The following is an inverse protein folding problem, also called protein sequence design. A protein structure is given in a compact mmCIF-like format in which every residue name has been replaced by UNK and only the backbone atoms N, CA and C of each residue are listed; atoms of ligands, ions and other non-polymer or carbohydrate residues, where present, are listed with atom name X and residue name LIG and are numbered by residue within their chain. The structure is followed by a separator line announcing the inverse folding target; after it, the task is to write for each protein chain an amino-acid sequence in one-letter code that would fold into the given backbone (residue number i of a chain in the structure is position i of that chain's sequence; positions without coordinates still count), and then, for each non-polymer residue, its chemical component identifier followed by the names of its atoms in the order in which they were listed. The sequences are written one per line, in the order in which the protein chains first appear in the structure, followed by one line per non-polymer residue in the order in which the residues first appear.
data_IF_873123322258
#
_entry.id   IF_873123322258
#
_cell.length_a   1.000
_cell.length_b   1.000
_cell.length_c   1.000
_cell.angle_alpha   90.00
_cell.angle_beta   90.00
_cell.angle_gamma   90.00
#
_symmetry.space_group_name_H-M   'P 1'
#
loop_
_entity.id
_entity.type
_entity.pdbx_description
1 polymer ?
#
# COMPACT_ATOMS: atom_id res chain seq x y z
N UNK A 1 -7.98 -9.77 -20.24
CA UNK A 1 -7.78 -8.97 -20.71
C UNK A 1 -7.33 -9.05 -22.03
N UNK A 2 -7.17 -8.28 -22.91
CA UNK A 2 -6.32 -8.26 -24.15
C UNK A 2 -5.64 -7.10 -24.51
N UNK A 3 -4.60 -6.84 -25.59
CA UNK A 3 -3.71 -6.18 -25.55
C UNK A 3 -3.73 -4.46 -24.81
N UNK A 4 -4.93 -3.91 -25.30
CA UNK A 4 -5.49 -2.41 -24.84
C UNK A 4 -5.62 -2.65 -23.32
N UNK A 5 -6.03 -3.33 -22.54
CA UNK A 5 -6.20 -3.83 -21.31
C UNK A 5 -5.08 -4.86 -20.68
N UNK A 6 -4.67 -4.50 -20.25
CA UNK A 6 -3.33 -5.44 -19.71
C UNK A 6 -4.07 -6.11 -18.60
N UNK A 7 -4.44 -5.61 -17.84
CA UNK A 7 -4.70 -5.58 -16.00
C UNK A 7 -6.33 -4.99 -16.14
N UNK A 8 -6.84 -6.05 -15.25
CA UNK A 8 -8.34 -5.95 -14.80
C UNK A 8 -8.46 -5.19 -13.68
N UNK A 9 -9.73 -5.47 -13.02
CA UNK A 9 -10.29 -4.74 -11.75
C UNK A 9 -9.35 -5.44 -10.66
N UNK A 10 -8.65 -6.22 -10.87
CA UNK A 10 -8.50 -7.12 -9.50
C UNK A 10 -7.14 -6.50 -9.71
N UNK A 11 -6.56 -6.49 -9.93
CA UNK A 11 -4.71 -5.46 -9.90
C UNK A 11 -5.21 -4.04 -9.47
N UNK A 12 -5.91 -3.82 -9.59
CA UNK A 12 -6.13 -2.26 -8.91
C UNK A 12 -6.92 -2.53 -7.44
N UNK A 13 -8.02 -3.33 -7.45
CA UNK A 13 -7.77 -3.32 -5.96
C UNK A 13 -7.13 -4.47 -5.11
N UNK A 14 -5.69 -4.52 -5.99
CA UNK A 14 -4.17 -5.57 -5.20
C UNK A 14 -3.72 -4.07 -4.74
N UNK A 15 -3.31 -3.08 -5.74
CA UNK A 15 -2.15 -2.11 -5.49
C UNK A 15 -3.09 -1.29 -4.43
N UNK A 16 -4.48 -0.91 -4.75
CA UNK A 16 -4.87 0.14 -3.86
C UNK A 16 -4.65 -0.73 -2.46
N UNK A 17 -5.09 -1.68 -2.23
CA UNK A 17 -5.29 -2.93 -1.03
C UNK A 17 -3.96 -2.80 -0.54
N UNK A 18 -2.55 -2.97 -1.34
CA UNK A 18 -1.05 -3.10 -0.34
C UNK A 18 -1.25 -1.69 0.02
N UNK A 19 -1.62 -0.46 -0.20
CA UNK A 19 -1.08 1.08 0.07
C UNK A 19 -1.73 0.71 1.80
N UNK A 20 -2.47 0.31 2.13
CA UNK A 20 -3.45 -0.07 3.62
C UNK A 20 -2.54 -0.24 4.30
N UNK A 21 -1.43 -1.80 4.25
CA UNK A 21 -0.57 -2.46 4.99
C UNK A 21 0.40 -1.56 5.33
N UNK A 22 1.01 -0.54 4.20
CA UNK A 22 2.17 -0.07 3.88
C UNK A 22 1.74 1.75 5.22
N UNK A 23 0.35 2.14 4.91
CA UNK A 23 0.07 2.79 6.62
C UNK A 23 -0.21 2.42 7.82
N UNK A 24 -0.44 0.79 8.24
CA UNK A 24 -0.01 0.41 9.16
C UNK A 24 1.34 0.37 9.54
N UNK A 25 2.35 0.12 9.29
CA UNK A 25 3.58 -0.11 9.13
C UNK A 25 3.84 1.82 9.30
N UNK A 26 3.45 2.81 8.43
CA UNK A 26 4.66 4.09 9.03
C UNK A 26 3.24 4.39 10.23
N UNK A 27 2.12 4.24 10.61
CA UNK A 27 1.23 4.47 11.99
C UNK A 27 2.42 3.69 13.15
N UNK A 28 2.72 2.02 12.66
CA UNK A 28 3.62 1.86 13.88
C UNK A 28 4.67 2.17 14.37
N UNK A 29 6.06 2.62 13.36
CA UNK A 29 7.27 3.03 13.00
C UNK A 29 6.53 4.80 13.82
N UNK A 30 5.81 5.67 13.39
CA UNK A 30 5.46 7.11 14.49
C UNK A 30 5.52 6.77 15.93
N UNK A 31 5.10 5.51 16.12
CA UNK A 31 4.82 5.28 18.00
C UNK A 31 6.37 4.88 18.21
N UNK A 32 6.49 3.40 17.67
CA UNK A 32 7.70 2.88 17.90
C UNK A 32 9.04 3.30 18.05
N UNK A 33 9.26 3.73 16.81
CA UNK A 33 10.67 4.51 16.43
C UNK A 33 10.66 5.90 16.85
N UNK A 34 9.68 6.81 16.63
CA UNK A 34 10.03 8.07 16.98
C UNK A 34 8.98 8.77 18.14
N UNK A 35 8.97 7.85 18.89
CA UNK A 35 8.48 6.89 20.36
C UNK A 35 6.95 8.67 20.68
N UNK A 36 6.27 8.23 20.09
CA UNK A 36 4.98 9.23 19.65
C UNK A 36 3.93 8.29 20.30
N UNK A 37 4.18 8.21 21.72
CA UNK A 37 3.03 7.23 22.65
C UNK A 37 1.90 7.54 22.26
N UNK A 38 1.61 8.94 22.19
CA UNK A 38 0.39 9.39 21.73
C UNK A 38 -1.19 8.78 20.78
N UNK A 39 0.26 8.56 19.73
CA UNK A 39 -0.67 7.90 18.76
C UNK A 39 -0.96 6.21 18.46
N UNK A 40 -0.55 5.54 19.98
CA UNK A 40 -1.14 4.22 20.13
C UNK A 40 -2.34 3.78 19.96
N UNK A 41 -3.40 4.79 20.44
CA UNK A 41 -4.90 4.48 20.78
C UNK A 41 -5.44 3.95 18.80
N UNK A 42 -4.21 4.79 17.88
CA UNK A 42 -5.15 4.45 16.59
C UNK A 42 -4.51 3.28 16.09
N UNK A 43 -2.88 2.80 16.57
CA UNK A 43 -2.30 1.98 16.33
C UNK A 43 -3.27 0.38 15.95
N UNK A 44 -3.93 -0.41 17.02
CA UNK A 44 -4.57 -1.58 16.87
C UNK A 44 -5.14 -1.35 15.31
N UNK A 45 -6.28 -0.27 15.12
CA UNK A 45 -7.14 -0.04 14.06
C UNK A 45 -6.08 -0.29 12.89
N UNK A 46 -5.01 0.77 12.96
CA UNK A 46 -3.97 0.63 11.91
C UNK A 46 -3.62 -1.50 11.43
N UNK A 47 -3.07 -1.76 12.26
CA UNK A 47 -2.96 -3.07 12.32
C UNK A 47 -4.26 -3.97 11.33
N UNK A 48 -5.01 -3.58 12.16
CA UNK A 48 -6.55 -4.28 11.53
C UNK A 48 -6.75 -4.01 10.24
N UNK A 49 -6.81 -2.65 10.31
CA UNK A 49 -7.18 -2.10 8.20
C UNK A 49 -6.07 -2.76 7.50
N UNK A 50 -4.57 -2.80 8.10
CA UNK A 50 -3.57 -3.38 7.36
C UNK A 50 -3.69 -4.46 7.23
N UNK A 51 -3.96 -5.73 7.96
CA UNK A 51 -4.25 -6.83 8.08
C UNK A 51 -5.27 -7.14 6.94
N UNK A 52 -6.33 -6.15 6.95
CA UNK A 52 -7.13 -7.09 6.10
C UNK A 52 -7.10 -6.31 4.24
N UNK A 53 -6.45 -5.17 4.39
CA UNK A 53 -6.20 -4.53 3.14
C UNK A 53 -5.01 -5.20 2.56
N UNK A 54 -4.16 -6.20 3.13
CA UNK A 54 -3.04 -7.01 2.46
C UNK A 54 -3.58 -8.13 2.29
N UNK A 55 -4.45 -8.75 3.15
CA UNK A 55 -5.45 -10.29 3.01
C UNK A 55 -5.95 -9.99 1.56
N UNK A 56 -6.73 -9.02 1.41
CA UNK A 56 -7.61 -8.70 0.16
C UNK A 56 -6.77 -8.27 -0.99
N UNK A 57 -5.42 -7.76 -1.08
CA UNK A 57 -4.72 -7.71 -2.46
C UNK A 57 -3.82 -9.09 -2.19
N UNK A 58 -3.62 -10.22 -1.41
CA UNK A 58 -3.11 -11.40 -1.85
C UNK A 58 -4.10 -12.68 -2.39
N UNK A 59 -5.99 -12.10 -2.02
CA UNK A 59 -6.68 -12.96 -2.96
C UNK A 59 -6.69 -12.48 -3.90
N UNK A 60 -6.77 -10.88 -4.43
CA UNK A 60 -7.49 -10.91 -6.20
C UNK A 60 -5.55 -10.83 -6.39
N UNK A 61 -4.51 -10.85 -6.05
CA UNK A 61 -3.47 -11.37 -6.44
C UNK A 61 -3.59 -12.47 -7.21
N UNK A 62 -4.37 -13.57 -6.39
CA UNK A 62 -4.28 -14.95 -6.29
C UNK A 62 -5.10 -15.40 -7.73
N UNK A 63 -6.42 -14.22 -7.92
CA UNK A 63 -7.36 -14.31 -8.72
C UNK A 63 -6.58 -13.96 -9.91
N UNK A 64 -5.74 -12.74 -10.08
CA UNK A 64 -5.19 -12.43 -11.20
C UNK A 64 -4.13 -13.14 -12.19
N UNK A 65 -3.60 -14.43 -11.00
CA UNK A 65 -2.55 -15.10 -11.21
C UNK A 65 -2.66 -16.25 -12.29
N UNK A 66 -2.70 -15.93 -13.92
CA UNK A 66 -2.89 -16.59 -14.94
C UNK A 66 -2.80 -18.35 -14.57
N UNK A 67 -1.81 -18.57 -13.72
CA UNK A 67 -1.45 -20.00 -12.96
C UNK A 67 -1.14 -20.27 -12.35
N UNK A 68 -2.78 -20.20 -11.40
CA UNK A 68 -2.53 -20.31 -9.72
C UNK A 68 -1.62 -21.63 -9.19
N UNK A 69 -1.63 -22.89 -10.07
CA UNK A 69 -1.22 -23.96 -9.73
C UNK A 69 -0.19 -23.77 -9.79
N UNK A 70 0.91 -22.46 -10.16
CA UNK A 70 2.45 -22.84 -9.98
C UNK A 70 2.92 -21.45 -9.28
N UNK A 71 2.09 -20.85 -8.06
CA UNK A 71 2.52 -19.98 -7.51
C UNK A 71 3.31 -19.82 -6.11
N UNK A 72 3.96 -21.31 -5.86
CA UNK A 72 4.70 -21.83 -5.09
C UNK A 72 6.36 -21.87 -5.99
N UNK A 73 6.23 -21.40 -7.36
CA UNK A 73 7.59 -21.54 -8.03
C UNK A 73 8.59 -20.64 -7.96
N UNK A 74 8.35 -19.24 -7.38
CA UNK A 74 9.18 -18.03 -6.83
C UNK A 74 9.86 -18.91 -5.50
N UNK A 75 9.52 -19.72 -4.46
CA UNK A 75 10.23 -20.22 -3.29
C UNK A 75 11.18 -21.41 -3.90
N UNK A 76 11.00 -22.07 -5.18
CA UNK A 76 11.71 -23.03 -5.03
C UNK A 76 12.93 -22.91 -6.26
N UNK A 77 11.97 -22.28 -7.57
CA UNK A 77 13.35 -21.81 -8.42
C UNK A 77 13.67 -20.14 -8.69
N UNK A 78 14.84 -20.30 -8.28
CA UNK A 78 15.20 -18.97 -7.27
C UNK A 78 15.81 -18.05 -8.78
N UNK A 79 15.51 -16.71 -8.49
CA UNK A 79 15.77 -15.93 -10.37
C UNK A 79 15.56 -14.62 -9.56
N UNK A 80 17.11 -14.28 -8.70
CA UNK A 80 16.91 -12.57 -8.57
C UNK A 80 16.91 -12.00 -9.40
N UNK A 81 17.11 -11.65 -10.13
CA UNK A 81 17.28 -11.20 -11.20
C UNK A 81 15.44 -10.86 -11.79
N UNK A 82 14.89 -11.14 -11.49
CA UNK A 82 13.32 -11.38 -12.09
C UNK A 82 12.52 -10.15 -10.49
N UNK A 83 12.17 -9.36 -11.26
CA UNK A 83 11.21 -8.45 -10.24
C UNK A 83 10.02 -8.53 -9.38
N UNK A 84 9.46 -9.69 -10.44
CA UNK A 84 7.75 -10.25 -9.80
C UNK A 84 8.75 -11.84 -8.42
N UNK A 85 10.27 -12.05 -8.95
CA UNK A 85 10.52 -12.80 -7.84
C UNK A 85 10.67 -12.45 -6.48
N UNK A 86 11.47 -11.03 -6.51
CA UNK A 86 11.33 -10.19 -5.58
C UNK A 86 10.33 -9.44 -4.63
N UNK A 87 9.96 -9.41 -5.57
CA UNK A 87 8.10 -8.98 -4.97
C UNK A 87 6.96 -10.19 -4.61
N UNK A 88 7.29 -11.40 -4.76
CA UNK A 88 6.90 -12.59 -4.28
C UNK A 88 7.25 -13.00 -2.76
N UNK A 89 8.53 -12.57 -2.82
CA UNK A 89 9.56 -12.65 -1.41
C UNK A 89 9.24 -11.80 -0.32
N UNK A 90 9.22 -10.33 -0.97
CA UNK A 90 8.51 -8.89 -0.10
C UNK A 90 7.19 -9.01 0.26
N UNK A 91 6.15 -9.96 -0.40
CA UNK A 91 4.67 -9.91 -0.32
C UNK A 91 4.84 -11.74 0.89
N UNK A 92 5.53 -12.28 0.97
CA UNK A 92 5.87 -13.07 1.86
C UNK A 92 6.00 -13.38 3.38
N UNK A 93 7.46 -12.49 3.45
CA UNK A 93 8.15 -11.37 4.56
C UNK A 93 7.41 -10.74 5.00
N UNK A 94 6.55 -9.80 4.33
CA UNK A 94 5.42 -8.74 4.83
C UNK A 94 4.58 -8.96 5.71
N UNK A 95 3.85 -10.56 4.88
CA UNK A 95 2.54 -11.24 5.63
C UNK A 95 2.99 -11.99 6.83
N UNK A 96 3.71 -12.42 6.71
CA UNK A 96 4.52 -12.91 8.26
C UNK A 96 4.51 -12.08 9.32
N UNK A 97 5.11 -10.67 9.16
CA UNK A 97 5.19 -9.24 9.40
C UNK A 97 3.85 -9.16 10.40
N UNK A 98 3.09 -9.31 9.12
CA UNK A 98 1.43 -8.98 9.39
C UNK A 98 0.92 -9.69 10.51
N UNK A 99 0.67 -11.32 10.17
CA UNK A 99 0.61 -11.87 11.03
C UNK A 99 1.22 -12.03 12.85
N UNK A 100 2.46 -11.68 12.60
CA UNK A 100 3.00 -11.74 13.65
C UNK A 100 2.32 -10.29 14.74
N UNK A 101 2.63 -8.88 13.56
CA UNK A 101 1.64 -7.98 14.44
C UNK A 101 0.32 -7.89 15.28
N UNK A 102 -0.49 -8.87 14.10
CA UNK A 102 -1.79 -8.57 14.46
C UNK A 102 -2.22 -9.83 15.84
N UNK A 103 -1.11 -10.67 16.01
CA UNK A 103 -1.86 -11.57 16.63
C UNK A 103 -2.04 -11.16 18.21
N UNK A 104 -0.88 -10.48 19.05
CA UNK A 104 -1.44 -9.66 19.89
C UNK A 104 -2.89 -8.54 19.60
N UNK A 105 -3.42 -7.95 19.11
CA UNK A 105 -4.79 -7.85 18.62
C UNK A 105 -5.64 -8.68 19.12
N UNK A 106 -5.66 -10.36 17.90
CA UNK A 106 -6.37 -11.02 18.53
C UNK A 106 -6.89 -11.81 19.27
N UNK A 107 -5.04 -11.89 20.61
CA UNK A 107 -5.48 -12.72 21.89
C UNK A 107 -6.20 -11.56 23.14
N UNK A 108 -6.50 -9.91 22.43
CA UNK A 108 -7.15 -9.47 23.44
C UNK A 108 -8.76 -9.76 23.40
N UNK A 109 -9.47 -10.75 22.51
CA UNK A 109 -10.52 -11.03 22.22
C UNK A 109 -10.37 -12.70 23.36
N UNK A 110 -11.79 -12.71 24.12
CA UNK A 110 -12.15 -13.38 24.76
C UNK A 110 -11.97 -15.17 24.32
N UNK A 111 -11.99 -15.38 23.05
CA UNK A 111 -11.98 -16.08 23.01
C UNK A 111 -10.57 -17.23 22.74
N UNK A 112 -9.76 -16.50 21.96
CA UNK A 112 -8.15 -16.40 21.86
C UNK A 112 -7.45 -16.43 23.20
N UNK A 113 -7.70 -15.62 24.15
CA UNK A 113 -7.68 -15.58 25.66
C UNK A 113 -7.55 -16.45 26.37
N UNK A 114 -8.21 -17.77 25.92
CA UNK A 114 -8.37 -19.31 26.87
C UNK A 114 -6.99 -19.41 26.66
N UNK A 115 -5.71 -19.61 25.72
CA UNK A 115 -5.18 -20.40 25.01
C UNK A 115 -3.62 -19.36 25.87
N UNK A 116 -2.83 -20.58 26.86
CA UNK A 116 -2.12 -20.20 27.74
C UNK A 116 -0.83 -19.47 26.64
N UNK A 117 -0.61 -20.74 25.99
CA UNK A 117 0.46 -20.28 24.83
C UNK A 117 0.33 -19.13 24.17
N UNK A 118 -0.65 -18.69 23.42
CA UNK A 118 -1.31 -17.69 22.51
C UNK A 118 -0.74 -16.36 23.41
N UNK A 119 -1.15 -16.45 24.85
CA UNK A 119 -1.23 -15.16 25.79
C UNK A 119 0.60 -14.85 25.84
N UNK A 120 1.40 -15.39 25.90
CA UNK A 120 2.73 -16.20 26.21
C UNK A 120 3.26 -15.22 24.70
N UNK A 121 3.00 -15.82 23.64
CA UNK A 121 3.14 -15.25 22.08
C UNK A 121 3.22 -14.38 22.14
N UNK A 122 1.88 -13.46 22.38
CA UNK A 122 1.05 -11.63 22.35
C UNK A 122 2.49 -11.42 23.74
N UNK A 123 2.64 -11.64 24.50
CA UNK A 123 3.64 -10.89 25.25
C UNK A 123 4.94 -10.83 24.15
N UNK A 124 5.77 -11.82 23.90
CA UNK A 124 6.92 -11.63 23.27
C UNK A 124 6.62 -11.05 22.49
N UNK A 125 5.37 -10.85 21.47
CA UNK A 125 5.26 -9.75 20.14
C UNK A 125 5.39 -8.15 20.87
N UNK A 126 4.57 -8.31 21.66
CA UNK A 126 4.47 -7.21 22.67
C UNK A 126 5.94 -6.63 22.97
N UNK A 127 6.78 -7.14 22.97
CA UNK A 127 7.92 -6.67 23.08
C UNK A 127 9.06 -6.59 22.07
N UNK A 128 8.73 -7.15 21.13
CA UNK A 128 9.45 -7.00 19.75
C UNK A 128 8.74 -6.09 19.08
N UNK A 129 7.28 -5.57 19.08
CA UNK A 129 6.99 -4.26 18.24
C UNK A 129 7.56 -3.65 17.92
N UNK A 130 8.61 -2.87 18.50
CA UNK A 130 9.58 -1.98 17.78
C UNK A 130 10.36 -2.39 16.54
N UNK A 131 11.04 -3.74 17.04
CA UNK A 131 11.74 -4.72 16.00
C UNK A 131 10.66 -4.77 14.89
N UNK A 132 9.55 -5.15 15.25
CA UNK A 132 8.87 -5.82 13.57
C UNK A 132 7.90 -4.51 12.98
N UNK A 133 7.93 -3.28 14.00
CA UNK A 133 7.71 -2.13 13.15
C UNK A 133 8.79 -1.69 12.35
N UNK A 134 10.20 -1.72 12.58
CA UNK A 134 11.39 -1.23 11.99
C UNK A 134 11.26 -2.11 10.49
N UNK A 135 11.44 -3.18 10.51
CA UNK A 135 11.19 -4.30 9.66
C UNK A 135 10.12 -4.37 8.84
N UNK A 136 9.20 -4.55 9.20
CA UNK A 136 7.52 -4.22 8.97
C UNK A 136 7.51 -2.72 7.81
N UNK A 137 8.05 -1.71 8.13
CA UNK A 137 8.42 -0.69 7.68
C UNK A 137 9.08 -0.69 6.22
N UNK A 138 10.59 -1.55 6.67
CA UNK A 138 11.49 -1.32 5.35
C UNK A 138 11.16 -2.34 4.15
N UNK A 139 10.51 -3.74 4.85
CA UNK A 139 9.82 -4.36 3.84
C UNK A 139 8.76 -3.75 3.21
N UNK A 140 7.67 -3.11 3.70
CA UNK A 140 6.48 -1.97 3.06
C UNK A 140 7.54 -1.43 2.23
N UNK A 141 8.12 -0.36 2.45
CA UNK A 141 9.39 0.61 1.30
C UNK A 141 9.52 -0.42 0.20
N UNK A 142 9.94 -1.37 0.40
CA UNK A 142 10.64 -2.13 -0.52
C UNK A 142 9.45 -2.44 -1.36
N UNK A 143 8.62 -3.07 -1.03
CA UNK A 143 7.47 -3.73 -1.54
C UNK A 143 6.64 -2.66 -2.51
N UNK A 144 6.85 -1.46 -2.05
CA UNK A 144 6.16 -0.62 -2.80
C UNK A 144 6.73 0.14 -3.84
N UNK A 145 8.35 -0.01 -3.68
CA UNK A 145 9.77 0.55 -4.24
C UNK A 145 9.26 -0.47 -5.89
N UNK A 146 9.08 -1.84 -4.93
CA UNK A 146 9.22 -2.94 -6.54
C UNK A 146 8.13 -3.02 -7.03
N UNK A 147 7.24 -2.87 -6.95
CA UNK A 147 5.51 -2.78 -7.52
C UNK A 147 6.45 -1.29 -8.28
N UNK A 148 6.40 -0.30 -7.97
CA UNK A 148 6.59 0.81 -9.02
C UNK A 148 7.71 0.75 -9.87
N UNK A 149 8.96 0.09 -9.86
CA UNK A 149 9.69 -0.27 -10.66
C UNK A 149 9.21 -1.54 -11.63
N UNK A 150 8.15 -2.43 -11.24
CA UNK A 150 7.65 -3.25 -12.31
C UNK A 150 6.91 -2.61 -13.05
N UNK A 151 6.25 -1.65 -12.82
CA UNK A 151 5.36 -0.60 -13.64
C UNK A 151 6.22 0.01 -14.86
N UNK A 152 7.27 1.05 -13.96
CA UNK A 152 8.23 2.11 -14.40
C UNK A 152 9.43 1.08 -15.16
N UNK A 153 9.55 0.05 -15.34
CA UNK A 153 10.38 -0.98 -16.63
C UNK A 153 9.42 -1.34 -17.81
N UNK A 154 7.78 -1.21 -17.83
CA UNK A 154 7.45 -1.29 -19.26
C UNK A 154 7.07 -0.95 -20.60
N UNK A 155 8.26 -1.10 -21.38
CA UNK A 155 8.43 -0.50 -22.03
C UNK A 155 7.15 0.08 -23.28
N UNK A 156 6.03 -0.88 -23.30
CA UNK A 156 5.11 -1.38 -24.13
C UNK A 156 3.87 -0.33 -23.25
N UNK A 157 4.61 -0.01 -22.43
CA UNK A 157 2.98 0.98 -21.72
C UNK A 157 3.78 2.36 -21.42
N UNK A 158 3.99 3.38 -22.66
CA UNK A 158 4.84 4.79 -22.32
C UNK A 158 4.35 5.70 -21.08
N UNK A 159 3.09 5.50 -20.97
CA UNK A 159 2.59 6.09 -19.67
C UNK A 159 2.91 6.09 -18.24
N UNK A 160 3.25 4.44 -18.14
CA UNK A 160 4.32 3.78 -16.98
C UNK A 160 5.57 3.92 -16.83
N UNK A 161 6.15 3.89 -18.13
CA UNK A 161 7.48 3.30 -18.40
C UNK A 161 8.14 5.13 -17.95
N UNK A 162 8.68 4.95 -16.85
CA UNK A 162 9.38 6.61 -16.26
C UNK A 162 10.07 6.10 -14.47
N UNK A 163 10.97 6.53 -14.44
CA UNK A 163 11.96 6.52 -13.45
C UNK A 163 11.56 7.05 -12.13
N UNK A 164 10.28 7.63 -12.13
CA UNK A 164 9.39 8.20 -11.09
C UNK A 164 8.50 7.25 -9.87
N UNK A 165 8.45 6.21 -10.87
CA UNK A 165 7.17 5.38 -10.37
C UNK A 165 7.41 4.65 -8.97
N UNK A 166 8.67 3.99 -8.80
CA UNK A 166 8.73 3.29 -7.38
C UNK A 166 8.84 4.60 -6.15
N UNK A 167 9.22 6.00 -7.03
CA UNK A 167 9.01 6.87 -5.60
C UNK A 167 7.73 7.04 -5.54
N UNK A 168 6.61 7.43 -6.46
CA UNK A 168 5.55 7.92 -6.66
C UNK A 168 4.93 6.69 -5.56
N UNK A 169 4.83 5.37 -5.95
CA UNK A 169 4.10 4.46 -5.49
C UNK A 169 4.44 4.54 -3.52
N UNK A 170 5.95 4.60 -3.41
CA UNK A 170 6.11 4.91 -1.69
C UNK A 170 5.20 6.29 -0.98
N UNK A 171 5.31 7.24 -1.96
CA UNK A 171 4.63 8.39 -1.56
C UNK A 171 2.97 8.50 -1.67
N UNK A 172 2.75 7.53 -2.09
CA UNK A 172 0.98 7.24 -2.76
C UNK A 172 1.06 6.47 -1.24
N UNK A 173 1.57 5.31 -0.93
CA UNK A 173 1.08 4.73 -0.06
C UNK A 173 1.13 5.58 1.65
N UNK A 174 2.21 5.84 1.71
CA UNK A 174 2.40 6.41 3.17
C UNK A 174 1.57 7.59 3.29
N UNK A 175 1.09 8.08 2.24
CA UNK A 175 -0.50 9.14 2.78
C UNK A 175 -1.41 8.83 2.66
N UNK A 176 -1.46 7.41 1.74
CA UNK A 176 -2.99 7.68 1.90
C UNK A 176 -3.11 6.46 2.89
N UNK A 177 -2.19 5.54 2.99
CA UNK A 177 -2.51 4.30 4.55
C UNK A 177 -3.17 4.95 5.74
N UNK A 178 -2.64 6.04 5.98
CA UNK A 178 -2.70 6.78 7.26
C UNK A 178 -4.18 6.95 7.01
N UNK A 179 -4.38 8.21 5.79
CA UNK A 179 -5.75 8.88 5.54
C UNK A 179 -6.43 7.48 5.85
N UNK A 180 -6.68 6.28 5.25
CA UNK A 180 -8.10 5.32 5.35
C UNK A 180 -7.82 4.82 6.68
N UNK A 181 -7.00 4.50 7.52
CA UNK A 181 -6.79 4.28 8.79
C UNK A 181 -7.99 5.19 9.49
N UNK A 182 -7.53 6.49 9.56
CA UNK A 182 -8.66 8.09 10.51
C UNK A 182 -9.99 7.56 9.52
N UNK A 183 -10.32 7.35 7.96
CA UNK A 183 -11.44 7.52 7.48
C UNK A 183 -12.68 6.36 8.04
N UNK A 184 -11.67 5.33 8.14
CA UNK A 184 -12.09 3.85 8.99
C UNK A 184 -12.59 4.14 10.67
N UNK A 185 -11.59 4.84 11.41
CA UNK A 185 -11.71 5.30 12.64
C UNK A 185 -12.92 6.39 12.76
N UNK A 186 -13.03 7.16 11.81
CA UNK A 186 -14.51 7.99 11.79
C UNK A 186 -16.00 7.58 11.21
N UNK A 187 -15.66 6.67 10.45
CA UNK A 187 -16.83 5.36 10.23
C UNK A 187 -17.42 4.63 11.48
N UNK A 188 -15.94 4.29 12.10
CA UNK A 188 -16.60 3.26 13.30
C UNK A 188 -17.20 4.48 14.71
N UNK A 189 -16.74 5.46 14.35
CA UNK A 189 -17.44 6.27 15.17
C UNK A 189 -18.70 6.45 15.53
N UNK A 190 -19.23 6.78 13.69
CA UNK A 190 -20.05 7.06 12.95
C UNK A 190 -21.07 5.79 13.70
N UNK A 191 -20.76 5.17 12.83
CA UNK A 191 -21.59 3.49 13.42
C UNK A 191 -22.16 2.99 14.50
N UNK A 192 -21.31 2.89 15.52
CA UNK A 192 -20.80 3.00 16.68
C UNK A 192 -21.42 3.78 18.02
N UNK A 193 -21.54 5.09 17.72
CA UNK A 193 -21.92 6.06 18.56
C UNK A 193 -20.62 6.41 20.03
N UNK A 194 -19.67 5.49 20.01
CA UNK A 194 -18.35 5.73 20.77
C UNK A 194 -17.60 5.88 20.02
N UNK A 195 -17.02 6.79 20.28
CA UNK A 195 -15.04 7.58 20.41
C UNK A 195 -14.25 6.76 20.90
N UNK A 196 -13.33 5.94 20.20
CA UNK A 196 -12.46 5.34 20.25
C UNK A 196 -10.97 6.39 20.52
N UNK A 197 -10.86 6.59 19.25
CA UNK A 197 -9.64 8.02 19.13
C UNK A 197 -9.69 9.00 18.84
N UNK A 198 -8.97 10.17 19.62
CA UNK A 198 -9.09 11.48 19.75
C UNK A 198 -8.96 12.29 18.43
N UNK A 199 -9.85 12.91 18.75
CA UNK A 199 -10.32 13.83 16.97
C UNK A 199 -8.57 14.65 16.70
N UNK A 200 -7.99 15.00 17.98
CA UNK A 200 -6.65 15.65 17.55
C UNK A 200 -5.65 14.88 17.28
N UNK A 201 -5.94 13.34 17.08
CA UNK A 201 -4.68 12.58 16.81
C UNK A 201 -5.30 12.63 15.40
N UNK A 202 -6.45 12.16 15.50
CA UNK A 202 -7.05 12.02 13.50
C UNK A 202 -6.90 13.69 12.73
N UNK A 203 -6.87 14.91 13.41
CA UNK A 203 -6.74 15.60 12.40
C UNK A 203 -5.21 16.21 12.11
N UNK A 204 -4.58 15.46 13.22
CA UNK A 204 -2.85 15.54 12.65
C UNK A 204 -2.25 14.27 11.88
N UNK A 205 -3.01 13.11 11.76
CA UNK A 205 -2.89 12.30 10.59
C UNK A 205 -3.20 13.01 9.28
N UNK A 206 -4.71 13.60 9.25
CA UNK A 206 -4.88 14.13 8.22
C UNK A 206 -3.80 15.34 7.58
N UNK A 207 -3.19 15.88 8.45
CA UNK A 207 -2.17 17.24 8.03
C UNK A 207 -1.42 16.39 7.26
N UNK A 208 -0.96 15.66 8.04
CA UNK A 208 0.57 14.23 7.72
C UNK A 208 0.17 13.98 6.38
N UNK A 209 -1.13 13.21 5.99
CA UNK A 209 -1.54 12.55 4.83
C UNK A 209 -1.87 13.82 3.63
N UNK A 210 -2.21 14.60 4.42
CA UNK A 210 -2.65 16.01 3.15
C UNK A 210 -1.32 15.98 2.96
N UNK A 211 0.03 16.85 3.37
CA UNK A 211 1.15 17.22 2.77
C UNK A 211 1.87 16.11 2.12
N UNK A 212 1.76 14.49 2.28
CA UNK A 212 2.04 13.71 1.91
C UNK A 212 1.48 13.36 0.54
N UNK A 213 0.15 13.94 0.27
CA UNK A 213 -0.77 14.20 -1.13
C UNK A 213 0.29 15.30 -1.88
N UNK A 214 0.47 16.12 -1.10
CA UNK A 214 0.77 17.62 -1.94
C UNK A 214 1.91 17.11 -2.40
N UNK A 215 3.29 16.90 -1.60
CA UNK A 215 4.54 16.55 -2.17
C UNK A 215 4.02 15.25 -3.22
N UNK A 216 3.36 14.45 -3.06
CA UNK A 216 2.57 13.59 -4.62
C UNK A 216 2.52 14.30 -5.53
N UNK A 217 1.22 15.12 -5.42
CA UNK A 217 0.50 15.93 -6.36
C UNK A 217 1.95 16.56 -7.16
N UNK A 218 2.94 17.78 -6.28
CA UNK A 218 3.93 18.11 -7.25
C UNK A 218 5.20 17.13 -7.89
N UNK A 219 5.51 16.06 -7.43
CA UNK A 219 6.12 15.03 -8.30
C UNK A 219 5.57 14.81 -9.59
N UNK A 220 3.89 14.83 -9.49
CA UNK A 220 3.59 14.30 -10.81
C UNK A 220 3.00 15.05 -11.46
N UNK A 221 2.93 16.33 -10.83
CA UNK A 221 2.74 17.77 -11.84
C UNK A 221 4.37 17.84 -12.87
N UNK A 222 5.43 17.11 -12.15
CA UNK A 222 6.83 17.69 -13.18
C UNK A 222 7.03 16.57 -13.46
N UNK A 223 6.08 15.64 -13.54
CA UNK A 223 6.59 13.62 -13.93
C UNK A 223 5.70 14.57 -15.69
N UNK A 224 4.55 15.17 -15.46
CA UNK A 224 3.37 15.51 -16.34
C UNK A 224 3.85 16.57 -17.43
N UNK A 225 4.81 17.33 -16.78
CA UNK A 225 5.58 18.51 -17.48
C UNK A 225 6.49 17.92 -18.32
N UNK A 226 7.38 16.98 -17.28
CA UNK A 226 8.37 16.28 -18.29
C UNK A 226 8.08 15.53 -19.63
N UNK A 227 7.04 14.72 -19.39
CA UNK A 227 6.60 13.80 -20.17
C UNK A 227 5.83 14.48 -21.78
N UNK A 228 5.03 15.87 -21.32
CA UNK A 228 4.83 16.72 -21.91
C UNK A 228 5.79 17.81 -23.06
N UNK A 229 7.28 17.91 -22.24
CA UNK A 229 8.07 18.30 -22.98
C UNK A 229 9.02 17.25 -23.92
N UNK A 230 9.09 16.11 -23.36
CA UNK A 230 9.97 15.47 -24.43
C UNK A 230 8.48 14.58 -25.54
N UNK A 231 7.26 14.55 -25.40
CA UNK A 231 6.86 14.27 -26.03
C UNK A 231 6.86 14.17 -27.34
N UNK A 232 8.27 15.04 -28.01
CA UNK A 232 8.09 14.71 -29.20
C UNK A 232 9.05 13.44 -29.53
N UNK A 233 9.20 12.19 -28.75
CA UNK A 233 9.60 10.96 -29.24
C UNK A 233 8.45 10.48 -29.31
N UNK A 234 8.37 9.18 -30.41
CA UNK A 234 6.96 8.37 -30.86
C UNK A 234 6.46 7.81 -29.26
N UNK A 235 7.71 6.96 -28.82
CA UNK A 235 6.99 5.87 -27.29
C UNK A 235 5.96 7.10 -26.55
N UNK A 236 6.13 8.22 -26.20
CA UNK A 236 5.90 9.21 -25.39
C UNK A 236 4.92 9.65 -26.09
N UNK A 237 4.82 10.12 -27.17
CA UNK A 237 3.51 10.88 -28.03
C UNK A 237 2.11 10.00 -27.88
N UNK A 238 2.53 8.69 -28.31
CA UNK A 238 1.38 7.58 -28.04
C UNK A 238 0.46 7.42 -26.57
N UNK A 239 1.70 7.73 -25.58
CA UNK A 239 1.00 8.07 -24.24
C UNK A 239 0.35 9.04 -24.09
N UNK A 240 0.84 10.45 -24.50
CA UNK A 240 0.05 11.74 -24.58
C UNK A 240 -1.35 11.50 -25.26
N UNK A 241 -1.26 10.49 -26.37
CA UNK A 241 -2.01 10.41 -27.15
C UNK A 241 -3.52 9.76 -26.79
N UNK A 242 -3.22 8.67 -26.23
CA UNK A 242 -4.11 7.52 -25.31
C UNK A 242 -4.83 8.88 -23.84
N UNK A 243 -3.87 9.47 -22.93
CA UNK A 243 -4.38 10.54 -22.06
C UNK A 243 -5.38 11.67 -22.56
N UNK A 244 -5.15 12.08 -23.79
CA UNK A 244 -5.86 13.12 -24.31
C UNK A 244 -7.08 12.53 -25.03
N UNK A 245 -7.16 12.03 -25.40
CA UNK A 245 -7.82 11.44 -27.01
C UNK A 245 -8.90 10.27 -26.93
N UNK A 246 -8.52 9.08 -25.85
CA UNK A 246 -9.10 8.44 -25.53
C UNK A 246 -9.60 7.86 -24.39
N UNK A 247 -11.18 8.09 -24.59
CA UNK A 247 -12.30 7.64 -23.42
C UNK A 247 -12.27 6.04 -23.49
N UNK A 248 -12.36 5.56 -22.24
CA UNK A 248 -12.25 6.26 -21.13
C UNK A 248 -10.64 6.34 -20.57
N UNK A 249 -9.57 6.47 -20.95
CA UNK A 249 -8.50 6.99 -20.37
C UNK A 249 -8.65 8.22 -19.84
N UNK A 250 -8.89 8.92 -20.81
CA UNK A 250 -8.66 10.46 -20.26
C UNK A 250 -9.94 11.08 -19.40
N UNK A 251 -10.63 10.39 -19.44
CA UNK A 251 -11.74 10.96 -17.94
C UNK A 251 -11.00 9.75 -16.67
N UNK A 252 -11.02 8.98 -16.76
CA UNK A 252 -10.04 8.28 -16.10
C UNK A 252 -8.65 8.93 -15.10
N UNK A 253 -7.97 9.19 -16.08
CA UNK A 253 -6.98 10.25 -15.74
C UNK A 253 -7.30 11.53 -15.02
N UNK A 254 -7.89 12.14 -15.69
CA UNK A 254 -8.49 13.59 -15.77
C UNK A 254 -9.21 13.40 -14.54
N UNK A 255 -10.30 12.49 -14.37
CA UNK A 255 -11.27 12.73 -13.13
C UNK A 255 -10.56 12.13 -12.28
N UNK A 256 -10.33 10.45 -12.57
CA UNK A 256 -10.06 9.98 -11.38
C UNK A 256 -9.06 10.59 -10.85
N UNK A 257 -7.96 10.60 -11.12
CA UNK A 257 -6.78 10.54 -11.08
C UNK A 257 -6.60 12.19 -10.84
N UNK A 258 -6.47 13.18 -11.42
CA UNK A 258 -6.55 14.36 -11.06
C UNK A 258 -7.11 15.55 -10.21
N UNK A 259 -8.58 14.95 -10.49
CA UNK A 259 -9.34 15.86 -9.62
C UNK A 259 -10.01 15.24 -8.38
N UNK A 260 -9.69 13.71 -8.03
CA UNK A 260 -10.19 12.59 -6.95
C UNK A 260 -9.34 12.33 -6.02
N UNK A 261 -7.85 11.96 -6.78
CA UNK A 261 -6.54 11.45 -6.34
C UNK A 261 -5.83 12.64 -5.60
N UNK A 262 -6.12 13.76 -6.08
CA UNK A 262 -5.48 15.31 -5.56
C UNK A 262 -6.55 15.66 -4.01
#
# INVERSE_FOLDING_TARGET
MNDVVPWGLWITIDLSSIALGAGAFTLSAVVYLFGLKRYRSILRLAVFVGFIGYTSALLTLIMDIGRPDRFWHPWVYWNVHSVLWEITWCITIYLMIMVLEFLPVITETKFFARWPWMRRAAQILHKAAPVLALFGLMISLLHQSSLGATYGIVKSRPIWFKPSMPIMFILSAVAVGPAVTMAVAYVLEWITGKRRVDHIILRTIARFSGFGLMVYAYIKFWDLAAVNYYGRTPAVSEGLHLLNQQTPYNFGFWFGEVIIGI
#
